data_IF_665004487602
#
_entry.id   IF_665004487602
#
_cell.length_a   1.000
_cell.length_b   1.000
_cell.length_c   1.000
_cell.angle_alpha   90.00
_cell.angle_beta   90.00
_cell.angle_gamma   90.00
#
_symmetry.space_group_name_H-M   'P 1'
#
loop_
_entity.id
_entity.type
_entity.pdbx_description
1 polymer ?
#
# COMPACT_ATOMS: atom_id res chain seq x y z
N UNK A 1 -37.55 9.63 2.99
CA UNK A 1 -37.77 8.74 3.99
C UNK A 1 -37.10 7.39 4.12
N UNK A 2 -36.52 7.62 5.39
CA UNK A 2 -36.32 7.57 6.58
C UNK A 2 -35.02 6.89 6.72
N UNK A 3 -33.76 8.01 7.18
CA UNK A 3 -33.04 8.24 8.46
C UNK A 3 -32.76 6.99 9.80
N UNK A 4 -32.24 6.84 10.31
CA UNK A 4 -32.15 6.24 11.29
C UNK A 4 -30.60 6.47 10.74
N UNK A 5 -30.21 7.39 11.97
CA UNK A 5 -29.68 7.29 13.45
C UNK A 5 -28.63 7.08 13.71
N UNK A 6 -27.59 8.16 14.08
CA UNK A 6 -26.43 8.22 14.63
C UNK A 6 -26.45 7.79 16.40
N UNK A 7 -25.17 7.34 16.88
CA UNK A 7 -25.07 7.81 18.44
C UNK A 7 -24.98 6.01 19.25
N UNK A 8 -23.17 6.43 18.99
CA UNK A 8 -22.40 6.81 20.63
C UNK A 8 -20.84 6.27 20.56
N UNK A 9 -19.64 7.50 20.45
CA UNK A 9 -19.38 7.88 21.36
C UNK A 9 -18.97 7.00 22.56
N UNK A 10 -18.06 7.18 22.57
CA UNK A 10 -16.69 7.20 24.33
C UNK A 10 -15.26 6.40 23.21
N UNK A 11 -14.51 8.31 23.58
CA UNK A 11 -13.79 8.52 24.89
C UNK A 11 -13.01 7.66 25.00
N UNK A 12 -11.18 7.98 25.45
CA UNK A 12 -9.93 7.89 26.40
C UNK A 12 -8.78 8.18 25.54
N UNK A 13 -8.50 9.12 25.26
CA UNK A 13 -7.99 10.02 25.92
C UNK A 13 -6.33 9.11 26.14
N UNK A 14 -4.96 10.00 26.09
CA UNK A 14 -3.98 9.39 26.25
C UNK A 14 -3.02 9.64 27.90
N UNK A 15 -1.82 8.81 27.77
CA UNK A 15 -1.08 9.82 28.86
C UNK A 15 -0.10 9.47 27.86
N UNK A 16 0.74 11.02 28.52
CA UNK A 16 2.08 11.10 28.19
C UNK A 16 2.68 11.13 29.35
N UNK A 17 4.05 10.40 29.89
CA UNK A 17 4.53 10.35 30.43
C UNK A 17 6.27 9.81 29.91
N UNK A 18 6.89 11.05 30.36
CA UNK A 18 8.62 11.13 30.85
C UNK A 18 9.35 11.07 31.92
N UNK A 19 10.14 10.27 32.23
CA UNK A 19 11.16 10.61 32.91
C UNK A 19 12.51 9.73 32.91
N UNK A 20 13.99 10.28 32.91
CA UNK A 20 14.67 10.12 33.71
C UNK A 20 15.35 8.88 33.39
N UNK A 21 16.94 9.10 33.23
CA UNK A 21 17.96 8.33 33.76
C UNK A 21 18.22 8.65 34.96
N UNK A 22 18.78 7.50 35.50
CA UNK A 22 19.64 7.39 36.45
C UNK A 22 20.93 6.53 36.33
N UNK A 23 21.96 6.91 36.05
CA UNK A 23 23.74 5.82 36.23
C UNK A 23 23.38 5.34 37.65
N UNK A 24 23.58 3.97 38.00
CA UNK A 24 24.23 3.81 39.28
C UNK A 24 24.93 2.09 39.46
N UNK A 25 25.61 2.43 39.44
CA UNK A 25 26.26 0.99 39.89
C UNK A 25 26.50 -0.35 39.57
N UNK A 26 27.81 -0.79 38.91
CA UNK A 26 28.33 -1.95 38.84
C UNK A 26 28.49 -2.34 40.55
N UNK A 27 27.39 -3.77 40.62
CA UNK A 27 27.96 -4.50 41.69
C UNK A 27 29.10 -5.92 41.26
N UNK A 28 29.78 -6.40 41.28
CA UNK A 28 30.27 -7.61 41.20
C UNK A 28 29.63 -8.37 42.17
N UNK A 29 29.31 -9.09 41.76
CA UNK A 29 28.42 -10.51 42.46
C UNK A 29 28.88 -11.93 41.83
N UNK A 30 28.74 -12.49 42.68
CA UNK A 30 30.01 -13.83 43.01
C UNK A 30 29.90 -14.96 41.95
N UNK A 31 30.60 -15.36 41.74
CA UNK A 31 30.90 -16.72 40.88
C UNK A 31 29.86 -17.77 42.01
N UNK A 32 28.84 -18.50 41.65
CA UNK A 32 28.03 -19.15 41.93
C UNK A 32 27.79 -20.15 40.68
N UNK A 33 28.44 -21.55 40.71
CA UNK A 33 28.22 -22.55 39.56
C UNK A 33 27.04 -23.16 39.78
N UNK A 34 26.23 -22.41 38.83
CA UNK A 34 25.01 -23.55 38.88
C UNK A 34 24.97 -24.94 38.41
N UNK A 35 24.75 -25.99 38.82
CA UNK A 35 24.89 -27.47 38.46
C UNK A 35 24.09 -27.56 37.44
N UNK A 36 24.88 -27.92 36.26
CA UNK A 36 24.80 -28.73 34.89
C UNK A 36 23.58 -29.75 34.99
N UNK A 37 22.89 -30.10 34.95
CA UNK A 37 21.73 -30.32 34.88
C UNK A 37 21.20 -30.64 33.16
N UNK A 38 21.65 -30.92 32.63
CA UNK A 38 21.85 -31.66 30.93
C UNK A 38 20.46 -32.47 30.83
N UNK A 39 19.40 -31.30 30.12
CA UNK A 39 17.97 -31.84 29.97
C UNK A 39 17.44 -30.54 29.16
N UNK A 40 18.50 -29.96 28.50
CA UNK A 40 18.12 -28.72 27.78
C UNK A 40 17.74 -29.26 26.26
N UNK A 41 17.19 -29.73 26.00
CA UNK A 41 16.82 -30.15 24.24
C UNK A 41 16.86 -29.12 23.37
N UNK A 42 18.42 -29.61 22.51
CA UNK A 42 18.35 -28.25 21.56
C UNK A 42 17.93 -28.20 20.39
N UNK A 43 16.99 -29.01 20.58
CA UNK A 43 16.28 -29.18 19.17
C UNK A 43 15.11 -27.51 19.34
N UNK A 44 14.83 -27.27 20.24
CA UNK A 44 14.07 -25.75 20.69
C UNK A 44 14.72 -24.63 19.74
N UNK A 45 16.09 -24.16 20.16
CA UNK A 45 16.57 -22.80 19.36
C UNK A 45 16.69 -22.66 18.04
N UNK A 46 17.17 -24.41 17.46
CA UNK A 46 17.04 -24.52 15.85
C UNK A 46 16.09 -23.47 14.81
N UNK A 47 14.92 -24.10 15.28
CA UNK A 47 13.96 -23.50 15.06
C UNK A 47 13.52 -22.05 15.29
N UNK A 48 13.77 -21.80 15.47
CA UNK A 48 13.57 -20.46 16.29
C UNK A 48 14.52 -19.18 15.29
N UNK A 49 15.63 -19.90 15.05
CA UNK A 49 16.96 -19.11 14.43
C UNK A 49 16.31 -18.95 12.91
N UNK A 50 15.80 -21.13 12.48
CA UNK A 50 15.16 -21.09 11.18
C UNK A 50 13.94 -20.28 11.09
N UNK A 51 13.04 -20.25 11.77
CA UNK A 51 11.53 -19.45 11.57
C UNK A 51 11.96 -17.80 11.42
N UNK A 52 13.01 -17.23 12.61
CA UNK A 52 13.67 -15.92 12.19
C UNK A 52 14.55 -15.32 10.85
N UNK A 53 14.97 -16.23 10.51
CA UNK A 53 15.45 -16.47 9.10
C UNK A 53 14.46 -16.41 8.14
N UNK A 54 13.49 -17.09 8.32
CA UNK A 54 12.80 -17.02 7.20
C UNK A 54 11.32 -16.18 7.52
N UNK A 55 11.60 -15.73 8.48
CA UNK A 55 10.89 -14.32 8.41
C UNK A 55 11.66 -13.24 7.39
N UNK A 56 12.57 -13.02 7.70
CA UNK A 56 14.11 -12.25 6.73
C UNK A 56 13.80 -12.87 5.17
N UNK A 57 13.60 -13.95 4.83
CA UNK A 57 13.59 -14.16 3.54
C UNK A 57 12.02 -13.59 2.96
N UNK A 58 11.18 -14.20 3.52
CA UNK A 58 9.74 -13.65 3.08
C UNK A 58 10.05 -11.67 2.87
N UNK A 59 11.38 -11.83 1.93
CA UNK A 59 11.01 -10.32 1.38
C UNK A 59 10.11 -9.77 0.70
N UNK A 60 9.33 -8.61 0.83
CA UNK A 60 8.35 -8.00 0.24
C UNK A 60 8.75 -7.93 -1.47
N UNK A 61 8.80 -8.65 -2.33
CA UNK A 61 8.89 -7.90 -3.98
C UNK A 61 8.72 -6.48 -3.52
N UNK A 62 9.38 -5.22 -4.04
CA UNK A 62 9.69 -4.43 -4.10
C UNK A 62 9.10 -4.55 -5.86
N UNK A 63 7.74 -4.19 -5.72
CA UNK A 63 6.97 -3.99 -6.88
C UNK A 63 7.75 -2.27 -7.93
N UNK A 64 8.18 -3.07 -8.81
CA UNK A 64 9.24 -2.24 -9.94
C UNK A 64 8.37 -1.17 -10.98
N UNK A 65 7.95 -0.33 -10.41
CA UNK A 65 7.68 1.02 -10.64
C UNK A 65 7.64 1.30 -12.31
N UNK A 66 9.48 1.19 -12.51
CA UNK A 66 10.06 1.73 -13.67
C UNK A 66 9.10 2.29 -14.98
N UNK A 67 8.45 1.05 -15.42
CA UNK A 67 7.62 1.22 -16.50
C UNK A 67 6.64 1.84 -16.29
N UNK A 68 5.90 2.41 -15.29
CA UNK A 68 4.74 3.25 -15.68
C UNK A 68 5.08 4.71 -14.45
N UNK A 69 5.95 5.01 -14.21
CA UNK A 69 6.18 6.05 -13.58
C UNK A 69 6.33 6.81 -14.27
N UNK A 70 5.24 7.92 -14.06
CA UNK A 70 5.29 9.29 -15.15
C UNK A 70 4.05 10.22 -14.62
N UNK A 71 3.68 10.98 -15.54
CA UNK A 71 2.76 11.78 -15.34
C UNK A 71 1.59 11.77 -16.84
N UNK A 72 0.43 11.36 -16.36
CA UNK A 72 -0.87 10.95 -17.33
C UNK A 72 -1.43 11.81 -17.57
N UNK A 73 -1.99 12.26 -18.70
CA UNK A 73 -3.08 13.68 -19.32
C UNK A 73 -4.08 12.74 -19.13
N UNK A 74 -5.53 13.23 -19.16
CA UNK A 74 -6.38 12.66 -19.62
C UNK A 74 -6.11 12.60 -21.39
N UNK A 75 -6.53 11.78 -21.78
CA UNK A 75 -6.66 11.45 -23.55
C UNK A 75 -8.53 11.51 -23.84
N UNK A 76 -8.83 10.56 -23.54
CA UNK A 76 -9.97 10.24 -23.58
C UNK A 76 -10.70 9.83 -22.53
N UNK A 77 -12.16 10.16 -23.02
CA UNK A 77 -13.58 10.03 -22.18
C UNK A 77 -14.75 9.46 -22.98
N UNK A 78 -15.21 8.62 -22.60
CA UNK A 78 -16.43 8.05 -22.78
C UNK A 78 -17.83 7.48 -22.23
N UNK A 79 -18.91 8.20 -22.39
CA UNK A 79 -20.09 7.61 -21.27
C UNK A 79 -21.07 6.98 -22.12
N UNK A 80 -21.41 6.07 -22.01
CA UNK A 80 -22.39 4.70 -22.74
C UNK A 80 -22.10 5.05 -24.29
N UNK A 81 -21.15 4.66 -24.50
CA UNK A 81 -21.01 4.54 -25.70
C UNK A 81 -19.76 5.82 -26.17
N UNK A 82 -20.86 7.10 -25.67
CA UNK A 82 -20.15 8.65 -26.49
C UNK A 82 -19.08 8.73 -25.87
N UNK A 83 -18.11 9.51 -26.73
CA UNK A 83 -17.15 10.27 -26.69
C UNK A 83 -17.49 11.72 -25.96
N UNK A 84 -16.78 11.88 -25.51
CA UNK A 84 -17.10 13.13 -24.26
C UNK A 84 -15.46 14.09 -24.20
N UNK A 85 -15.68 15.33 -23.78
CA UNK A 85 -14.34 16.56 -23.56
C UNK A 85 -13.71 15.08 -22.09
N UNK A 86 -12.64 15.30 -22.35
CA UNK A 86 -11.52 14.67 -21.17
C UNK A 86 -11.65 15.64 -20.11
N UNK A 87 -12.21 16.06 -18.69
CA UNK A 87 -12.02 17.18 -17.75
C UNK A 87 -11.34 16.76 -16.51
N UNK A 88 -10.99 15.15 -16.60
CA UNK A 88 -10.26 14.40 -15.45
C UNK A 88 -8.63 14.86 -15.26
N UNK A 89 -8.40 15.30 -13.98
CA UNK A 89 -6.94 16.05 -13.58
C UNK A 89 -6.06 14.88 -13.90
N UNK A 90 -4.71 15.30 -14.15
CA UNK A 90 -3.28 14.48 -14.46
C UNK A 90 -3.54 13.38 -13.33
N UNK A 91 -2.57 12.26 -13.52
CA UNK A 91 -2.99 11.17 -12.99
C UNK A 91 -1.05 11.15 -12.97
N UNK A 92 -0.53 11.10 -11.60
CA UNK A 92 1.09 11.15 -11.57
C UNK A 92 1.49 9.99 -10.80
N UNK A 93 1.99 9.35 -11.11
CA UNK A 93 2.45 8.03 -10.28
C UNK A 93 4.31 7.86 -10.52
N UNK A 94 4.73 7.97 -9.61
CA UNK A 94 6.09 8.18 -8.62
C UNK A 94 6.82 6.74 -8.58
N UNK A 95 8.09 7.21 -8.33
CA UNK A 95 8.79 5.68 -8.72
C UNK A 95 8.50 4.76 -7.20
N UNK A 96 8.53 5.21 -6.25
CA UNK A 96 8.06 4.69 -4.84
C UNK A 96 6.62 4.09 -4.99
N UNK A 97 5.97 4.19 -5.80
CA UNK A 97 4.74 3.68 -5.68
C UNK A 97 3.49 3.99 -5.20
N UNK A 98 3.67 5.27 -5.05
CA UNK A 98 2.81 6.34 -4.78
C UNK A 98 2.04 6.84 -6.28
N UNK A 99 0.92 7.52 -6.24
CA UNK A 99 0.32 8.44 -7.05
C UNK A 99 -0.63 9.42 -6.75
N UNK A 100 -0.56 10.44 -7.54
CA UNK A 100 -1.60 11.43 -6.78
C UNK A 100 -2.11 11.93 -8.17
N UNK A 101 -3.43 12.28 -8.07
CA UNK A 101 -4.78 12.75 -8.34
C UNK A 101 -5.05 13.92 -8.44
N UNK A 102 -5.27 15.53 -9.06
CA UNK A 102 -5.64 16.36 -7.89
C UNK A 102 -5.25 15.82 -6.43
N UNK A 103 -6.39 16.33 -5.75
CA UNK A 103 -6.14 16.18 -4.24
C UNK A 103 -6.10 14.36 -4.01
N UNK A 104 -6.27 13.54 -4.75
CA UNK A 104 -6.21 12.08 -4.18
C UNK A 104 -4.89 11.99 -4.09
N UNK A 105 -4.35 10.55 -3.13
CA UNK A 105 -3.47 10.56 -3.01
C UNK A 105 -3.17 9.19 -2.26
N UNK A 106 -2.15 8.15 -3.17
CA UNK A 106 -2.17 7.00 -2.41
C UNK A 106 -0.99 6.04 -2.76
N UNK A 107 -1.20 4.86 -3.22
CA UNK A 107 -0.55 4.00 -3.48
C UNK A 107 -1.50 3.10 -4.61
N UNK A 108 -0.43 2.79 -5.78
CA UNK A 108 -0.19 1.78 -6.72
C UNK A 108 0.55 0.48 -6.56
N UNK A 109 -0.86 -0.35 -6.97
CA UNK A 109 -0.64 -2.20 -6.60
C UNK A 109 -0.47 -2.42 -8.42
N UNK A 110 0.44 -2.92 -8.80
CA UNK A 110 0.46 -3.92 -9.95
C UNK A 110 -0.06 -4.69 -10.01
N UNK A 111 -0.95 -5.63 -10.77
CA UNK A 111 -1.42 -6.41 -10.73
C UNK A 111 -1.26 -7.16 -12.21
N UNK A 112 -0.76 -8.70 -12.81
CA UNK A 112 -0.50 -8.99 -13.66
C UNK A 112 -1.97 -10.43 -14.03
N UNK A 113 -2.68 -10.12 -14.78
CA UNK A 113 -3.95 -11.06 -15.15
C UNK A 113 -4.12 -11.01 -16.42
N UNK A 114 -3.95 -12.31 -16.73
CA UNK A 114 -4.02 -13.04 -18.50
C UNK A 114 -2.90 -12.05 -19.53
N UNK A 115 -2.13 -11.63 -18.89
CA UNK A 115 -0.86 -10.92 -20.10
C UNK A 115 -0.94 -9.87 -19.73
N UNK A 116 -1.81 -9.10 -19.37
CA UNK A 116 -2.04 -7.43 -19.02
C UNK A 116 -1.48 -6.99 -17.65
N UNK A 117 -1.17 -5.58 -17.39
CA UNK A 117 -0.75 -5.11 -16.39
C UNK A 117 -1.69 -4.63 -16.24
N UNK A 118 -2.42 -4.52 -14.53
CA UNK A 118 -3.73 -3.75 -14.31
C UNK A 118 -3.07 -3.17 -13.41
N UNK A 119 -3.80 -1.81 -13.32
CA UNK A 119 -2.90 -0.22 -12.23
C UNK A 119 -4.45 -0.88 -11.25
N UNK A 120 -3.88 -0.72 -9.84
CA UNK A 120 -4.99 -0.39 -8.55
C UNK A 120 -4.65 0.93 -8.25
N UNK A 121 -5.10 1.78 -7.69
CA UNK A 121 -5.25 2.71 -6.83
C UNK A 121 -6.20 2.88 -5.65
N UNK A 122 -5.13 3.23 -4.73
CA UNK A 122 -5.85 2.55 -3.31
C UNK A 122 -7.21 3.81 -2.69
N UNK A 123 -6.46 4.37 -3.24
CA UNK A 123 -7.99 5.80 -2.47
C UNK A 123 -8.73 5.62 -3.73
N UNK A 124 -8.68 5.96 -5.14
CA UNK A 124 -10.05 5.45 -6.06
C UNK A 124 -11.25 5.16 -6.05
N UNK A 125 -11.93 5.94 -5.09
CA UNK A 125 -13.40 5.27 -4.69
C UNK A 125 -14.17 5.41 -5.71
N UNK A 126 -13.88 5.56 -7.09
CA UNK A 126 -14.57 5.48 -8.39
C UNK A 126 -14.42 4.61 -9.53
N UNK A 127 -13.02 4.69 -9.51
CA UNK A 127 -12.53 3.74 -11.02
C UNK A 127 -11.94 2.40 -10.32
N UNK A 128 -12.34 1.92 -10.95
CA UNK A 128 -11.82 0.09 -11.00
C UNK A 128 -10.65 -0.15 -11.12
N UNK A 129 -9.82 -1.29 -11.32
CA UNK A 129 -8.37 -1.43 -11.55
C UNK A 129 -8.00 -0.97 -13.04
N UNK A 130 -7.17 0.23 -13.51
CA UNK A 130 -6.99 0.74 -14.56
C UNK A 130 -6.15 -0.72 -15.23
N UNK A 131 -6.14 -0.87 -16.85
CA UNK A 131 -5.53 -1.48 -17.58
C UNK A 131 -4.00 -0.78 -18.50
N UNK A 132 -3.04 -0.83 -18.44
CA UNK A 132 -1.80 -0.84 -19.00
C UNK A 132 -1.82 -0.85 -20.22
N UNK A 133 -2.19 -0.20 -21.05
CA UNK A 133 -2.48 -0.26 -22.63
C UNK A 133 -0.97 0.10 -23.48
N UNK A 134 -0.40 -0.38 -24.15
CA UNK A 134 1.11 -0.31 -24.93
C UNK A 134 2.21 0.32 -23.96
N UNK A 135 2.25 0.56 -22.99
CA UNK A 135 3.55 0.77 -21.57
C UNK A 135 3.12 2.45 -21.78
N UNK A 136 2.56 3.12 -22.49
CA UNK A 136 2.04 4.70 -22.11
C UNK A 136 0.51 4.87 -21.50
N UNK A 137 -0.49 4.17 -22.12
CA UNK A 137 -1.47 4.67 -22.09
C UNK A 137 -2.22 3.81 -20.10
N UNK A 138 -3.53 3.98 -19.82
CA UNK A 138 -4.05 3.42 -18.82
C UNK A 138 -5.51 3.43 -19.12
N UNK A 139 -6.33 2.46 -19.30
CA UNK A 139 -7.06 2.42 -19.34
C UNK A 139 -8.17 2.18 -18.27
N UNK A 140 -9.31 2.90 -17.56
CA UNK A 140 -10.20 2.89 -16.71
C UNK A 140 -11.43 2.65 -17.12
N UNK A 141 -12.37 1.57 -16.44
CA UNK A 141 -13.33 1.16 -16.60
C UNK A 141 -14.04 0.96 -16.03
N UNK A 142 -15.58 1.60 -15.88
CA UNK A 142 -15.86 1.56 -14.04
C UNK A 142 -17.73 1.77 -14.53
N UNK A 143 -18.22 1.46 -13.88
CA UNK A 143 -19.93 1.95 -13.38
C UNK A 143 -19.73 2.58 -12.55
N UNK A 144 -20.83 4.44 -13.40
CA UNK A 144 -21.53 5.42 -12.23
C UNK A 144 -22.55 5.58 -12.35
N UNK A 145 -23.60 5.58 -11.72
CA UNK A 145 -24.84 6.49 -12.14
C UNK A 145 -25.56 4.86 -13.11
N UNK A 146 -25.17 3.66 -12.83
CA UNK A 146 -25.74 2.95 -14.06
C UNK A 146 -25.16 3.10 -15.68
N UNK A 147 -24.25 4.32 -15.51
CA UNK A 147 -23.51 4.14 -16.85
C UNK A 147 -22.59 4.11 -16.70
N UNK A 148 -21.84 2.79 -18.57
CA UNK A 148 -20.56 2.75 -18.36
C UNK A 148 -19.82 3.58 -18.67
N UNK A 149 -18.35 4.07 -18.10
CA UNK A 149 -17.34 5.12 -18.24
C UNK A 149 -15.92 4.51 -18.63
N UNK A 150 -15.38 4.48 -19.54
CA UNK A 150 -14.04 4.94 -19.98
C UNK A 150 -13.39 6.24 -19.74
N UNK A 151 -12.53 5.73 -19.40
CA UNK A 151 -11.47 7.17 -18.77
C UNK A 151 -9.66 6.27 -19.65
N UNK A 152 -9.03 7.12 -20.77
CA UNK A 152 -8.18 7.23 -20.87
C UNK A 152 -7.06 8.03 -20.63
N UNK A 153 -5.96 7.46 -20.17
CA UNK A 153 -4.90 8.71 -19.55
C UNK A 153 -3.75 8.41 -20.50
N UNK A 154 -2.77 9.43 -21.09
CA UNK A 154 -2.11 9.22 -21.91
C UNK A 154 -0.90 9.66 -21.25
N UNK A 155 0.28 8.64 -21.08
CA UNK A 155 1.66 9.37 -20.30
C UNK A 155 2.26 10.35 -21.61
N UNK A 156 2.73 11.83 -20.47
CA UNK A 156 3.11 12.78 -21.16
C UNK A 156 4.83 12.51 -20.88
N UNK A 157 5.18 13.11 -22.22
CA UNK A 157 7.05 12.79 -22.86
C UNK A 157 7.29 14.12 -21.47
N UNK A 158 7.54 13.94 -20.38
CA UNK A 158 8.69 15.32 -19.80
C UNK A 158 9.98 15.35 -19.84
#
# INVERSE_FOLDING_TARGET
MDLMSLKLFLLGSEPSGSLSYLFGKRKKVSNEQVPSNNNFKPISFILVILFLFFVQHLGFAKEDFSSIVGTYRCWKYNVGGAGKRCTSPPLKIYADGTYQMSVEKGTVKMLKEKGKVKIVLSQSKIRGPGTLLEGNQILFEYTYNGWEHSVTYLKTEE
#
